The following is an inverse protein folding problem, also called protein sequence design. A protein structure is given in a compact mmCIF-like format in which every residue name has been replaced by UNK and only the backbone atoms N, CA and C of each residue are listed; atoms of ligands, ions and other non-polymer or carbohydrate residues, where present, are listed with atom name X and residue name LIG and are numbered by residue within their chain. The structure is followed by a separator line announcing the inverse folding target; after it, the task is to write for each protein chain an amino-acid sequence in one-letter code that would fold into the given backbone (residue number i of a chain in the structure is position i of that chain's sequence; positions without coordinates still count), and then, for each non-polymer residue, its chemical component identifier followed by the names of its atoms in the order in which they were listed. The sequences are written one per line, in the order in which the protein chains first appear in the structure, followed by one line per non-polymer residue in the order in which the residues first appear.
data_IF_450129481869
#
_entry.id   IF_450129481869
#
_cell.length_a   1.000
_cell.length_b   1.000
_cell.length_c   1.000
_cell.angle_alpha   90.00
_cell.angle_beta   90.00
_cell.angle_gamma   90.00
#
_symmetry.space_group_name_H-M   'P 1'
#
loop_
_entity.id
_entity.type
_entity.pdbx_description
1 polymer ?
#
# COMPACT_ATOMS: atom_id res chain seq x y z
N UNK A 1 -21.30 1.70 31.74
CA UNK A 1 -20.40 2.84 31.13
C UNK A 1 -18.97 3.18 31.27
N UNK A 2 -17.92 3.07 32.63
CA UNK A 2 -16.68 2.77 32.51
C UNK A 2 -16.18 1.55 32.46
N UNK A 3 -16.74 0.70 32.51
CA UNK A 3 -16.24 -0.69 31.67
C UNK A 3 -16.35 -0.63 30.29
N UNK A 4 -17.10 0.26 29.09
CA UNK A 4 -17.58 -0.11 27.92
C UNK A 4 -16.02 0.73 27.14
N UNK A 5 -15.59 2.13 27.89
CA UNK A 5 -14.55 3.48 27.73
C UNK A 5 -12.78 2.49 28.32
N UNK A 6 -13.11 1.73 29.32
CA UNK A 6 -11.89 1.26 29.62
C UNK A 6 -12.01 -0.03 28.49
N UNK A 7 -12.09 -0.81 27.73
CA UNK A 7 -12.28 -1.59 27.14
C UNK A 7 -11.90 -1.42 25.43
N UNK A 8 -12.28 0.14 24.96
CA UNK A 8 -12.27 0.65 23.89
C UNK A 8 -11.11 1.32 23.78
N UNK A 9 -10.34 1.73 25.07
CA UNK A 9 -8.86 2.42 25.12
C UNK A 9 -7.68 1.61 25.76
N UNK A 10 -8.25 0.32 25.41
CA UNK A 10 -6.68 -0.91 26.10
C UNK A 10 -5.93 -0.94 24.30
N UNK A 11 -5.89 -0.08 24.37
CA UNK A 11 -4.44 -0.26 22.99
C UNK A 11 -3.20 -1.15 23.85
N UNK A 12 -2.76 -2.21 23.87
CA UNK A 12 -1.79 -2.70 24.24
C UNK A 12 -0.63 -1.52 24.29
N UNK A 13 0.02 -1.40 25.15
CA UNK A 13 1.43 -0.17 25.16
C UNK A 13 2.49 -1.59 24.32
N UNK A 14 2.84 -1.24 23.17
CA UNK A 14 2.98 -1.92 22.03
C UNK A 14 4.54 -1.23 22.37
N UNK A 15 5.90 -2.12 23.00
CA UNK A 15 6.82 -1.66 23.50
C UNK A 15 7.65 -0.93 21.69
N UNK A 16 7.94 -0.13 21.76
CA UNK A 16 7.82 0.96 20.36
C UNK A 16 9.29 0.24 20.06
N UNK A 17 10.59 0.29 21.25
CA UNK A 17 11.94 -0.03 20.57
C UNK A 17 11.66 -1.68 20.41
N UNK A 18 10.50 -2.87 20.30
CA UNK A 18 10.61 -3.80 20.13
C UNK A 18 10.16 -3.78 18.74
N UNK A 19 9.29 -3.16 18.67
CA UNK A 19 8.45 -3.26 17.06
C UNK A 19 9.06 -2.20 16.20
N UNK A 20 10.08 -1.29 16.38
CA UNK A 20 10.88 -0.62 15.92
C UNK A 20 12.19 -1.43 15.64
N UNK A 21 12.77 -2.25 16.36
CA UNK A 21 13.55 -3.33 16.00
C UNK A 21 13.25 -4.56 14.90
N UNK A 22 11.98 -5.06 15.26
CA UNK A 22 11.25 -6.31 14.26
C UNK A 22 11.36 -5.81 13.06
N UNK A 23 10.55 -4.04 12.53
CA UNK A 23 10.89 -3.99 11.37
C UNK A 23 11.99 -3.67 11.01
N UNK A 24 13.21 -3.14 11.68
CA UNK A 24 14.14 -3.06 10.95
C UNK A 24 15.55 -4.07 10.75
N UNK A 25 15.05 -4.90 11.43
CA UNK A 25 15.63 -6.54 11.53
C UNK A 25 15.03 -7.33 10.18
N UNK A 26 13.56 -7.28 10.09
CA UNK A 26 12.80 -7.46 8.35
C UNK A 26 13.38 -6.53 7.47
N UNK A 27 13.70 -5.58 7.54
CA UNK A 27 14.02 -4.52 6.58
C UNK A 27 15.82 -4.92 6.11
N UNK A 28 16.59 -5.09 7.08
CA UNK A 28 17.65 -5.62 6.77
C UNK A 28 18.37 -6.83 6.36
N UNK A 29 17.24 -7.81 6.57
CA UNK A 29 17.18 -9.23 6.25
C UNK A 29 16.44 -9.02 4.83
N UNK A 30 15.35 -8.49 4.62
CA UNK A 30 15.20 -8.06 3.22
C UNK A 30 16.32 -7.44 2.22
N UNK A 31 16.86 -7.02 2.55
CA UNK A 31 18.05 -5.95 1.64
C UNK A 31 19.08 -7.33 1.44
N UNK A 32 19.58 -7.82 2.48
CA UNK A 32 20.62 -9.28 2.56
C UNK A 32 20.66 -10.14 1.60
N UNK A 33 18.95 -10.56 1.56
CA UNK A 33 18.49 -11.22 0.81
C UNK A 33 18.60 -10.77 -0.62
N UNK A 34 17.96 -9.42 -0.81
CA UNK A 34 18.39 -9.16 -2.39
C UNK A 34 20.06 -8.38 -2.94
N UNK A 35 20.53 -8.32 -1.62
CA UNK A 35 22.12 -8.31 -2.30
C UNK A 35 22.52 -9.84 -2.67
N UNK A 36 21.90 -11.23 -1.74
CA UNK A 36 22.82 -12.32 -2.04
C UNK A 36 22.24 -12.85 -3.51
N UNK A 37 20.81 -12.38 -4.16
CA UNK A 37 20.21 -11.96 -5.10
C UNK A 37 21.16 -11.70 -6.14
N UNK A 38 21.62 -10.45 -5.96
CA UNK A 38 22.41 -9.54 -7.54
C UNK A 38 23.51 -9.67 -7.18
N UNK A 39 24.01 -10.13 -6.22
CA UNK A 39 25.80 -10.88 -6.53
C UNK A 39 25.41 -12.84 -6.64
N UNK A 40 24.14 -13.40 -6.83
CA UNK A 40 24.42 -14.71 -7.59
C UNK A 40 24.14 -14.19 -9.02
N UNK A 41 23.00 -13.28 -9.52
CA UNK A 41 22.92 -12.74 -10.98
C UNK A 41 23.93 -12.53 -11.12
N UNK A 42 24.81 -11.43 -10.65
CA UNK A 42 26.16 -10.93 -11.27
C UNK A 42 27.45 -12.09 -11.42
N UNK A 43 27.41 -13.15 -10.89
CA UNK A 43 28.60 -14.24 -10.87
C UNK A 43 27.86 -15.15 -11.81
N UNK A 44 26.49 -15.53 -11.97
CA UNK A 44 26.23 -16.57 -13.08
C UNK A 44 26.48 -15.63 -14.54
N UNK A 45 25.47 -14.31 -14.69
CA UNK A 45 25.46 -14.01 -16.21
C UNK A 45 26.13 -13.29 -16.29
N UNK A 46 27.19 -12.62 -15.33
CA UNK A 46 27.90 -11.45 -15.67
C UNK A 46 27.40 -10.13 -15.54
N UNK A 47 28.43 -9.08 -15.98
CA UNK A 47 27.96 -7.86 -16.21
C UNK A 47 27.73 -7.68 -17.65
N UNK A 48 26.33 -7.87 -18.27
CA UNK A 48 26.14 -8.27 -19.39
C UNK A 48 24.38 -7.30 -19.72
N UNK A 49 23.87 -7.30 -20.60
CA UNK A 49 22.80 -6.28 -20.96
C UNK A 49 21.35 -7.60 -20.96
N UNK A 50 21.82 -8.44 -20.73
CA UNK A 50 20.68 -9.51 -19.97
C UNK A 50 20.45 -9.19 -18.65
N UNK A 51 21.32 -9.26 -18.03
CA UNK A 51 21.42 -9.00 -16.27
C UNK A 51 20.65 -7.48 -16.13
N UNK A 52 21.11 -6.12 -16.88
CA UNK A 52 20.49 -5.43 -16.84
C UNK A 52 18.90 -5.01 -17.17
N UNK A 53 18.92 -5.66 -18.06
CA UNK A 53 17.34 -5.93 -18.46
C UNK A 53 16.41 -6.19 -17.41
N UNK A 54 17.12 -7.52 -16.90
CA UNK A 54 16.15 -8.12 -16.12
C UNK A 54 15.89 -7.48 -14.85
N UNK A 55 16.65 -6.65 -14.04
CA UNK A 55 17.34 -5.61 -13.18
C UNK A 55 16.01 -4.15 -13.40
N UNK A 56 15.49 -3.82 -14.73
CA UNK A 56 15.28 -2.97 -15.42
C UNK A 56 13.81 -3.50 -15.22
N UNK A 57 13.74 -4.50 -15.97
CA UNK A 57 11.86 -5.14 -15.73
C UNK A 57 11.52 -5.35 -14.14
N UNK A 58 12.16 -5.88 -13.01
CA UNK A 58 11.85 -5.90 -11.76
C UNK A 58 11.70 -4.33 -11.17
N UNK A 59 12.19 -3.04 -11.74
CA UNK A 59 12.20 -2.07 -11.22
C UNK A 59 10.58 -1.15 -11.47
N UNK A 60 10.23 -1.92 -12.77
CA UNK A 60 8.88 -1.56 -13.52
C UNK A 60 7.60 -1.14 -13.07
N UNK A 61 7.39 -2.16 -11.93
CA UNK A 61 6.37 -2.85 -10.93
C UNK A 61 6.49 -1.61 -10.31
N UNK A 62 7.50 -1.19 -9.67
CA UNK A 62 7.83 -0.84 -8.15
C UNK A 62 7.45 0.68 -8.93
N UNK A 63 7.75 1.31 -9.84
CA UNK A 63 7.54 2.59 -10.76
C UNK A 63 6.23 2.90 -10.91
N UNK A 64 5.34 1.87 -11.56
CA UNK A 64 3.83 1.99 -11.69
C UNK A 64 3.39 2.26 -10.26
N UNK A 65 3.75 1.68 -9.13
CA UNK A 65 3.03 1.31 -7.78
C UNK A 65 3.38 2.76 -7.39
N UNK A 66 4.50 3.39 -7.29
CA UNK A 66 4.82 4.89 -7.12
C UNK A 66 3.84 5.80 -7.97
N UNK A 67 4.01 5.66 -9.03
CA UNK A 67 3.26 6.61 -9.59
C UNK A 67 1.69 6.87 -9.37
N UNK A 68 1.09 5.72 -9.12
CA UNK A 68 -0.86 5.42 -9.16
C UNK A 68 -0.95 5.38 -7.50
N UNK A 69 0.11 4.85 -6.81
CA UNK A 69 -0.14 4.52 -5.60
C UNK A 69 0.37 5.60 -4.33
N UNK A 70 1.28 6.04 -4.95
CA UNK A 70 1.73 7.44 -3.93
C UNK A 70 1.95 8.99 -4.28
N UNK A 71 1.19 8.52 -5.53
CA UNK A 71 1.50 10.00 -6.44
C UNK A 71 -0.20 10.71 -5.90
N UNK A 72 -0.53 11.34 -7.00
CA UNK A 72 -1.87 12.53 -6.96
C UNK A 72 -2.75 11.46 -5.91
N UNK A 73 -3.06 10.35 -6.94
CA UNK A 73 -4.51 9.49 -6.34
C UNK A 73 -4.53 9.12 -4.41
N UNK A 74 -3.64 8.68 -4.09
CA UNK A 74 -3.82 8.70 -2.49
C UNK A 74 -3.84 9.99 -1.55
N UNK A 75 -3.25 11.15 -2.29
CA UNK A 75 -2.68 12.08 -1.47
C UNK A 75 -4.75 12.90 -1.70
N UNK A 76 -5.61 12.41 -2.82
CA UNK A 76 -6.91 13.48 -3.03
C UNK A 76 -7.36 12.03 -2.46
N UNK A 77 -7.59 11.17 -2.53
CA UNK A 77 -8.81 9.70 -2.57
C UNK A 77 -8.33 10.00 -0.75
N UNK A 78 -7.58 9.16 0.26
CA UNK A 78 -7.66 9.27 1.88
C UNK A 78 -8.07 10.59 2.28
N UNK A 79 -8.33 11.85 1.90
CA UNK A 79 -8.74 12.48 2.69
C UNK A 79 -10.09 12.35 2.43
N UNK A 80 -10.70 12.71 1.31
CA UNK A 80 -11.80 12.55 0.21
C UNK A 80 -12.67 10.96 1.31
N UNK A 81 -11.83 10.42 1.37
CA UNK A 81 -12.11 9.04 1.83
C UNK A 81 -12.83 9.27 3.76
N UNK A 82 -12.00 9.83 4.33
CA UNK A 82 -11.84 9.99 5.46
C UNK A 82 -13.03 11.17 5.88
N UNK A 83 -13.43 12.35 5.05
CA UNK A 83 -14.49 12.83 5.52
C UNK A 83 -15.78 12.53 5.01
N UNK A 84 -15.87 11.77 3.73
CA UNK A 84 -17.51 10.84 3.55
C UNK A 84 -17.41 10.00 4.71
N UNK A 85 -16.60 8.99 5.14
CA UNK A 85 -16.89 8.41 6.44
C UNK A 85 -16.87 9.03 7.45
N UNK A 86 -16.85 10.56 7.86
CA UNK A 86 -17.17 11.46 9.09
C UNK A 86 -18.00 11.81 9.05
N UNK A 87 -19.00 12.48 7.75
CA UNK A 87 -19.86 13.51 7.29
C UNK A 87 -20.58 12.88 7.33
N UNK A 88 -21.03 11.52 6.33
CA UNK A 88 -22.06 10.88 6.10
C UNK A 88 -22.74 9.70 6.36
N UNK A 89 -21.77 8.97 7.55
CA UNK A 89 -22.01 7.91 8.01
C UNK A 89 -21.55 6.55 7.00
N UNK A 90 -22.34 5.40 7.12
CA UNK A 90 -21.51 4.36 6.96
C UNK A 90 -21.76 3.70 5.48
N UNK A 91 -23.21 4.18 5.20
CA UNK A 91 -24.09 3.87 4.05
C UNK A 91 -23.70 4.84 2.79
N UNK A 92 -23.32 6.15 3.20
CA UNK A 92 -22.47 6.66 1.77
C UNK A 92 -21.31 6.32 1.33
N UNK A 93 -20.26 6.05 2.42
CA UNK A 93 -18.91 5.31 1.85
C UNK A 93 -19.38 3.75 1.31
N UNK A 94 -20.18 3.25 1.61
CA UNK A 94 -20.30 2.15 1.14
C UNK A 94 -21.40 2.42 -0.51
N UNK A 95 -21.26 3.16 -0.65
CA UNK A 95 -21.86 3.71 -1.83
C UNK A 95 -20.58 4.26 -3.13
N UNK A 96 -20.09 4.96 -2.25
CA UNK A 96 -18.95 6.01 -2.75
C UNK A 96 -17.74 5.04 -2.91
N UNK A 97 -17.12 4.31 -2.78
CA UNK A 97 -16.36 3.29 -2.94
C UNK A 97 -16.86 2.46 -4.33
N UNK A 98 -17.80 1.57 -4.57
CA UNK A 98 -18.16 1.58 -5.97
C UNK A 98 -18.26 2.15 -6.80
N UNK A 99 -18.61 3.86 -6.61
CA UNK A 99 -18.20 4.75 -8.01
C UNK A 99 -16.84 5.33 -8.06
N UNK A 100 -16.17 4.97 -7.22
CA UNK A 100 -14.67 5.22 -7.50
C UNK A 100 -14.26 4.60 -8.11
N UNK A 101 -14.54 3.05 -7.68
CA UNK A 101 -14.10 1.75 -8.37
C UNK A 101 -14.28 1.86 -10.16
N UNK A 102 -15.85 2.58 -10.36
CA UNK A 102 -16.57 2.33 -11.47
C UNK A 102 -15.65 3.08 -12.54
N UNK A 103 -15.34 4.49 -11.97
CA UNK A 103 -14.54 5.54 -13.09
C UNK A 103 -13.18 4.69 -13.07
N UNK A 104 -12.97 3.49 -13.11
CA UNK A 104 -12.58 2.55 -14.13
C UNK A 104 -12.78 1.52 -14.95
N UNK A 105 -14.20 1.34 -14.50
CA UNK A 105 -14.95 0.18 -16.05
C UNK A 105 -15.97 1.47 -16.00
N UNK A 106 -15.88 1.76 -17.49
CA UNK A 106 -17.00 2.75 -18.27
C UNK A 106 -18.06 1.72 -18.33
N UNK A 107 -19.29 2.86 -17.93
CA UNK A 107 -20.65 3.04 -17.70
C UNK A 107 -21.79 3.16 -17.00
N UNK A 108 -22.10 4.57 -16.38
CA UNK A 108 -22.78 4.94 -15.41
C UNK A 108 -24.57 3.78 -15.79
N UNK A 109 -24.91 3.44 -14.52
CA UNK A 109 -26.53 2.78 -14.66
C UNK A 109 -27.23 4.29 -14.96
N UNK A 110 -27.92 3.48 -16.57
CA UNK A 110 -28.77 4.29 -16.85
C UNK A 110 -29.85 4.04 -16.23
N UNK A 111 -30.29 4.81 -15.06
CA UNK A 111 -31.90 4.90 -14.57
C UNK A 111 -32.63 4.75 -15.79
N UNK A 112 -33.74 3.83 -15.78
CA UNK A 112 -34.89 3.90 -16.77
C UNK A 112 -35.97 3.68 -15.80
N UNK A 113 -36.63 5.04 -15.94
CA UNK A 113 -37.76 5.18 -15.39
C UNK A 113 -39.22 4.25 -15.70
#
# INVERSE_FOLDING_TARGET
MQEFYARVWNTKEMNLLKSLAAVSSMTMFSRVLGFARDAIVARIFGAGMATDAFFVAFKLPNLLLRIFAEGAFSQAFVPILAEYKSKQGEEATRIFVPYVSLIHLSEPPRHSL
#
